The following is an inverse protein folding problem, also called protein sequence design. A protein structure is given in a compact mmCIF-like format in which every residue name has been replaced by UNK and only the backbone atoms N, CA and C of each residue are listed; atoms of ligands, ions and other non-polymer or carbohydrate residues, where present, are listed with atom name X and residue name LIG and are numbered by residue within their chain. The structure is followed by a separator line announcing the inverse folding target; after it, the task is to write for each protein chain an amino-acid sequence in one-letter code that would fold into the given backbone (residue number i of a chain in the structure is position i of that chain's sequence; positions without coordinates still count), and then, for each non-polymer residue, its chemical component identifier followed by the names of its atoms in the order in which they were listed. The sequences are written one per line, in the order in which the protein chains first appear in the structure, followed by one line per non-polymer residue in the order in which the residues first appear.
data_IF_572275770302
#
_entry.id   IF_572275770302
#
_cell.length_a   1.000
_cell.length_b   1.000
_cell.length_c   1.000
_cell.angle_alpha   90.00
_cell.angle_beta   90.00
_cell.angle_gamma   90.00
#
_symmetry.space_group_name_H-M   'P 1'
#
loop_
_entity.id
_entity.type
_entity.pdbx_description
1 polymer ?
#
# COMPACT_ATOMS: atom_id res chain seq x y z
N UNK A 1 5.30 10.26 11.80
CA UNK A 1 5.57 8.77 11.10
C UNK A 1 7.25 9.12 10.16
N UNK A 2 7.91 8.83 10.44
CA UNK A 2 9.07 9.37 9.59
C UNK A 2 8.94 8.59 8.53
N UNK A 3 8.33 8.97 7.33
CA UNK A 3 8.53 8.91 5.42
C UNK A 3 9.82 9.17 4.86
N UNK A 4 11.24 9.90 5.80
CA UNK A 4 12.18 9.85 5.00
C UNK A 4 13.52 9.56 5.62
N UNK A 5 13.92 8.28 5.35
CA UNK A 5 15.25 7.39 5.91
C UNK A 5 14.75 6.01 5.91
N UNK A 6 15.56 5.10 5.60
CA UNK A 6 15.83 3.88 6.35
C UNK A 6 15.35 3.44 7.51
N UNK A 7 14.55 4.29 8.40
CA UNK A 7 14.59 3.84 9.58
C UNK A 7 13.40 3.93 10.38
N UNK A 8 12.99 2.93 11.41
CA UNK A 8 11.76 3.47 11.82
C UNK A 8 11.93 3.57 12.98
N UNK A 9 11.21 4.60 13.95
CA UNK A 9 11.51 4.98 15.55
C UNK A 9 10.83 4.49 16.27
N UNK A 10 10.88 3.79 17.18
CA UNK A 10 10.03 3.24 18.05
C UNK A 10 10.35 3.61 19.15
N UNK A 11 9.59 3.97 20.12
CA UNK A 11 9.98 4.41 22.16
C UNK A 11 11.34 4.87 22.11
N UNK A 12 12.04 5.96 21.59
CA UNK A 12 13.13 6.50 21.32
C UNK A 12 14.47 5.56 20.85
N UNK A 13 14.05 4.62 19.90
CA UNK A 13 15.04 4.12 19.54
C UNK A 13 14.84 3.55 17.96
N UNK A 14 15.99 3.82 16.95
CA UNK A 14 15.92 3.59 15.75
C UNK A 14 16.50 2.39 15.08
N UNK A 15 15.15 1.71 14.21
CA UNK A 15 15.57 0.79 13.78
C UNK A 15 15.63 0.64 12.48
N UNK A 16 16.65 -0.20 12.23
CA UNK A 16 16.46 -0.40 10.34
C UNK A 16 15.57 -0.63 9.59
N UNK A 17 14.82 -0.01 8.75
CA UNK A 17 13.98 -0.63 8.18
C UNK A 17 14.16 0.22 6.67
N UNK A 18 13.73 -0.67 5.48
CA UNK A 18 13.47 -0.30 4.56
C UNK A 18 12.62 0.33 4.08
N UNK A 19 12.14 1.17 2.87
CA UNK A 19 11.25 2.10 2.41
C UNK A 19 10.14 1.48 2.79
N UNK A 20 9.49 0.27 2.27
CA UNK A 20 8.82 -0.03 2.05
C UNK A 20 8.14 -1.45 3.12
N UNK A 21 9.09 -1.70 4.14
CA UNK A 21 8.98 -2.35 5.71
C UNK A 21 9.90 -3.20 5.09
N UNK A 22 9.50 -4.56 5.72
CA UNK A 22 10.20 -5.97 5.72
C UNK A 22 9.44 -7.10 5.23
N UNK A 23 8.11 -6.71 5.13
CA UNK A 23 7.43 -8.00 4.43
C UNK A 23 7.50 -8.41 3.41
N UNK A 24 7.75 -7.33 2.71
CA UNK A 24 7.59 -8.08 0.79
C UNK A 24 9.11 -8.47 0.96
N UNK A 25 9.77 -8.59 1.89
CA UNK A 25 11.33 -9.28 1.63
C UNK A 25 11.29 -10.87 2.61
N UNK A 26 10.46 -11.19 3.06
CA UNK A 26 10.17 -12.66 3.88
C UNK A 26 9.42 -13.36 2.87
N UNK A 27 9.98 -14.66 3.30
CA UNK A 27 9.38 -16.04 2.89
C UNK A 27 7.92 -15.96 3.66
N UNK A 28 7.00 -15.95 2.64
CA UNK A 28 5.56 -16.20 3.08
C UNK A 28 5.18 -17.96 3.15
N UNK A 29 4.68 -18.37 3.79
CA UNK A 29 4.05 -19.61 4.09
C UNK A 29 2.81 -19.59 3.58
N UNK A 30 1.98 -20.84 3.46
CA UNK A 30 0.53 -20.77 2.75
C UNK A 30 0.00 -21.65 4.01
N UNK A 31 -0.85 -20.66 4.88
CA UNK A 31 -1.78 -21.08 5.55
C UNK A 31 -3.22 -21.98 5.13
N UNK A 32 -3.89 -21.66 3.97
CA UNK A 32 -4.73 -21.83 3.71
C UNK A 32 -4.77 -21.84 2.08
N UNK A 33 -5.36 -22.90 1.37
CA UNK A 33 -6.05 -22.92 -0.05
C UNK A 33 -7.48 -23.02 -0.20
N UNK A 34 -8.13 -21.92 -1.04
CA UNK A 34 -9.98 -22.34 -0.79
C UNK A 34 -9.67 -22.29 -2.73
N UNK A 35 -11.45 -22.81 -2.85
CA UNK A 35 -11.57 -22.87 -4.58
C UNK A 35 -11.35 -21.29 -5.14
N UNK A 36 -11.41 -20.08 -4.52
CA UNK A 36 -11.58 -19.16 -5.32
C UNK A 36 -10.38 -18.20 -4.48
N UNK A 37 -9.78 -18.86 -3.36
CA UNK A 37 -8.46 -17.65 -2.51
C UNK A 37 -7.78 -18.60 -1.74
N UNK A 38 -6.73 -17.69 -1.15
CA UNK A 38 -5.68 -18.00 -0.30
C UNK A 38 -5.45 -17.12 0.75
N UNK A 39 -5.02 -17.58 1.90
CA UNK A 39 -4.07 -17.17 3.03
C UNK A 39 -2.77 -17.00 3.18
N UNK A 40 -2.17 -16.19 3.54
CA UNK A 40 -0.87 -16.30 3.40
C UNK A 40 -0.53 -15.87 4.81
N UNK A 41 0.46 -16.52 5.54
CA UNK A 41 1.05 -16.25 6.62
C UNK A 41 2.34 -15.42 7.12
N UNK A 42 3.06 -15.02 8.15
CA UNK A 42 3.90 -14.09 7.86
C UNK A 42 4.27 -14.12 9.71
N UNK A 43 5.02 -15.23 10.32
CA UNK A 43 5.07 -15.11 11.70
C UNK A 43 6.53 -14.12 11.75
N UNK A 44 6.76 -13.72 13.08
CA UNK A 44 7.50 -13.28 13.83
C UNK A 44 9.05 -14.72 13.62
N UNK A 45 10.18 -14.13 13.07
CA UNK A 45 11.65 -14.44 13.71
C UNK A 45 12.55 -13.81 14.00
N UNK A 46 13.83 -14.28 14.71
CA UNK A 46 14.54 -14.11 14.69
C UNK A 46 15.49 -12.75 14.33
N UNK A 47 15.42 -12.98 12.81
CA UNK A 47 15.57 -12.24 11.67
C UNK A 47 14.78 -10.47 11.68
N UNK A 48 13.67 -11.22 11.54
CA UNK A 48 12.42 -9.68 11.42
C UNK A 48 12.57 -9.40 13.01
N UNK A 49 12.72 -10.26 14.33
CA UNK A 49 12.98 -9.29 15.50
C UNK A 49 14.48 -8.00 15.13
N UNK A 50 15.17 -8.74 14.49
CA UNK A 50 16.54 -7.53 14.53
C UNK A 50 15.79 -5.85 14.03
N UNK A 51 14.93 -6.01 13.34
CA UNK A 51 14.57 -5.49 12.46
C UNK A 51 13.16 -4.41 12.97
N UNK A 52 12.63 -5.19 13.40
CA UNK A 52 10.78 -4.72 14.16
C UNK A 52 10.68 -5.69 15.54
N UNK A 53 10.92 -5.35 16.92
CA UNK A 53 11.45 -6.15 17.80
C UNK A 53 10.06 -6.78 18.44
N UNK A 54 8.82 -7.46 18.10
CA UNK A 54 8.04 -7.48 18.37
C UNK A 54 7.56 -9.02 17.98
N UNK A 55 6.93 -10.07 18.73
CA UNK A 55 6.27 -11.11 18.44
C UNK A 55 4.84 -10.75 17.40
N UNK A 56 5.01 -11.37 16.41
CA UNK A 56 3.60 -10.82 15.58
C UNK A 56 3.08 -12.13 14.72
N UNK A 57 1.82 -12.28 14.49
CA UNK A 57 1.37 -12.61 13.20
C UNK A 57 0.69 -12.06 11.96
N UNK A 58 0.75 -12.38 10.95
CA UNK A 58 0.26 -11.14 9.43
C UNK A 58 -0.27 -12.24 8.80
N UNK A 59 -1.48 -12.26 8.70
CA UNK A 59 -2.33 -12.65 7.58
C UNK A 59 -2.83 -11.92 6.63
N UNK A 60 -2.60 -12.26 5.34
CA UNK A 60 -2.37 -12.10 4.10
C UNK A 60 -3.97 -12.77 3.27
N UNK A 61 -4.83 -12.84 3.38
CA UNK A 61 -6.25 -13.56 2.36
C UNK A 61 -6.47 -12.25 1.44
N UNK A 62 -6.41 -13.50 0.09
CA UNK A 62 -6.80 -13.02 -1.22
C UNK A 62 -7.97 -14.27 -1.36
N UNK A 63 -9.04 -13.52 -1.94
CA UNK A 63 -10.52 -13.85 -2.32
C UNK A 63 -11.04 -13.31 -4.15
N UNK A 64 -11.42 -14.41 -4.52
CA UNK A 64 -11.32 -14.52 -5.93
C UNK A 64 -13.01 -13.98 -5.78
N UNK A 65 -13.46 -13.07 -6.92
CA UNK A 65 -15.27 -13.54 -6.94
C UNK A 65 -15.35 -12.55 -8.40
N UNK A 66 -15.63 -13.75 -9.64
CA UNK A 66 -15.57 -13.25 -11.38
C UNK A 66 -14.35 -12.08 -11.30
N UNK A 67 -14.83 -10.63 -11.34
CA UNK A 67 -13.62 -10.04 -11.56
C UNK A 67 -13.30 -9.06 -10.32
N UNK A 68 -13.87 -9.37 -9.11
CA UNK A 68 -12.99 -8.74 -8.00
C UNK A 68 -12.34 -9.44 -7.37
N UNK A 69 -11.11 -8.91 -6.60
CA UNK A 69 -10.33 -9.52 -5.66
C UNK A 69 -10.60 -8.64 -4.55
N UNK A 70 -11.12 -9.36 -3.55
CA UNK A 70 -11.02 -8.60 -2.08
C UNK A 70 -9.25 -9.13 -1.01
N UNK A 71 -8.85 -8.53 -1.01
CA UNK A 71 -7.35 -8.48 0.15
C UNK A 71 -7.87 -8.16 1.52
N UNK A 72 -7.57 -8.66 2.20
CA UNK A 72 -7.85 -8.65 3.79
C UNK A 72 -6.60 -8.69 4.56
N UNK A 73 -6.13 -8.19 5.66
CA UNK A 73 -5.03 -7.88 6.28
C UNK A 73 -5.40 -8.32 7.74
N UNK A 74 -4.75 -9.31 8.64
CA UNK A 74 -4.35 -9.22 9.99
C UNK A 74 -3.61 -9.37 10.82
N UNK A 75 -3.11 -8.40 11.44
CA UNK A 75 -2.07 -7.96 12.42
C UNK A 75 -2.52 -8.99 13.55
N UNK A 76 -1.87 -9.40 14.15
CA UNK A 76 -1.88 -10.31 15.51
C UNK A 76 -0.96 -10.11 16.65
N UNK A 77 -0.59 -8.83 17.12
CA UNK A 77 0.81 -8.94 18.28
C UNK A 77 0.19 -9.99 19.25
N UNK A 78 1.26 -11.06 19.21
CA UNK A 78 1.45 -12.32 19.98
C UNK A 78 2.10 -11.98 21.12
N UNK A 79 2.83 -10.59 21.49
CA UNK A 79 3.38 -10.02 22.86
C UNK A 79 2.26 -9.42 23.77
N UNK A 80 3.26 -9.23 24.58
CA UNK A 80 2.50 -8.16 26.17
C UNK A 80 2.43 -6.93 25.61
N UNK A 81 3.02 -6.48 24.92
CA UNK A 81 3.28 -4.82 24.87
C UNK A 81 2.56 -4.27 23.84
N UNK A 82 2.31 -2.88 23.80
CA UNK A 82 1.57 -2.50 22.21
C UNK A 82 2.52 -2.72 21.57
N UNK A 83 2.22 -3.24 20.17
CA UNK A 83 2.81 -3.09 19.00
C UNK A 83 2.76 -1.76 18.17
N UNK A 84 3.63 -0.77 17.53
CA UNK A 84 2.89 0.59 16.58
C UNK A 84 2.92 -0.54 15.14
N UNK A 85 2.24 -0.74 14.29
CA UNK A 85 2.67 -0.90 13.27
C UNK A 85 1.84 0.12 12.12
N UNK A 86 2.39 0.27 10.75
CA UNK A 86 1.52 0.72 9.74
C UNK A 86 1.97 -0.52 8.14
N UNK A 87 0.86 -0.49 7.41
CA UNK A 87 0.47 -1.34 6.88
C UNK A 87 0.35 -0.71 5.33
N UNK A 88 0.36 -1.04 3.86
CA UNK A 88 0.08 -0.46 3.00
C UNK A 88 -0.03 -1.89 1.88
N UNK A 89 -0.65 -1.23 0.84
CA UNK A 89 -0.69 -2.47 -0.12
C UNK A 89 -0.35 -1.73 -1.50
N UNK A 90 0.64 -1.99 -2.24
CA UNK A 90 1.55 -1.58 -3.63
C UNK A 90 0.72 -2.06 -5.11
N UNK A 91 -0.36 -1.98 -5.01
CA UNK A 91 -0.84 -2.80 -6.32
C UNK A 91 -0.20 -2.58 -7.56
N UNK A 92 -0.24 -3.39 -8.58
CA UNK A 92 0.11 -2.61 -9.92
C UNK A 92 -0.83 -2.64 -10.90
N UNK A 93 -1.04 -2.29 -11.99
CA UNK A 93 -2.26 -2.23 -13.18
C UNK A 93 -1.47 -2.05 -14.06
N UNK A 94 -2.23 -2.85 -15.40
CA UNK A 94 -1.54 -2.55 -16.46
C UNK A 94 -2.45 -1.67 -17.69
N UNK A 95 -1.95 -0.69 -17.67
CA UNK A 95 -2.28 0.31 -18.98
C UNK A 95 -1.84 0.24 -19.83
N UNK A 96 -2.69 1.11 -21.54
CA UNK A 96 -2.06 0.59 -22.77
C UNK A 96 -1.45 1.84 -22.78
N UNK A 97 -1.23 3.14 -22.58
CA UNK A 97 -0.45 4.15 -22.26
C UNK A 97 -1.15 4.81 -21.11
N UNK A 98 -0.07 5.86 -20.23
CA UNK A 98 -0.61 6.46 -19.03
C UNK A 98 -1.08 7.82 -19.41
N UNK A 99 -1.16 8.03 -20.70
CA UNK A 99 -1.90 9.27 -21.05
C UNK A 99 -3.18 8.93 -21.53
N UNK A 100 -3.90 7.48 -21.78
CA UNK A 100 -4.85 7.12 -21.95
C UNK A 100 -5.64 6.85 -20.19
N UNK A 101 -4.75 7.44 -19.51
CA UNK A 101 -5.60 6.77 -18.17
C UNK A 101 -6.35 7.76 -17.37
N UNK A 102 -7.66 7.80 -17.27
CA UNK A 102 -8.72 8.55 -16.88
C UNK A 102 -8.24 8.36 -15.03
N UNK A 103 -8.30 8.87 -13.91
CA UNK A 103 -7.90 8.85 -12.80
C UNK A 103 -9.01 9.70 -11.92
N UNK A 104 -9.94 9.33 -11.34
CA UNK A 104 -10.95 9.40 -10.85
C UNK A 104 -10.99 8.96 -9.75
N UNK A 105 -10.43 10.11 -9.33
CA UNK A 105 -10.01 10.30 -7.55
C UNK A 105 -9.87 11.54 -6.92
N UNK A 106 -11.23 11.52 -5.50
CA UNK A 106 -11.42 12.69 -4.99
C UNK A 106 -9.84 12.34 -3.93
N UNK A 107 -9.84 13.60 -3.68
CA UNK A 107 -8.33 14.00 -2.34
C UNK A 107 -8.19 15.26 -2.01
N UNK A 108 -7.88 15.41 -0.34
CA UNK A 108 -7.74 16.76 -0.33
C UNK A 108 -6.55 17.63 -0.66
N UNK A 109 -5.52 17.10 -0.72
CA UNK A 109 -4.38 17.19 -1.27
C UNK A 109 -3.66 16.47 -2.19
N UNK A 110 -2.84 17.10 -3.41
CA UNK A 110 -2.00 15.75 -4.49
C UNK A 110 -0.92 17.13 -4.59
N UNK A 111 0.03 16.37 -3.79
CA UNK A 111 1.77 16.68 -4.30
C UNK A 111 2.57 15.82 -5.40
N UNK A 112 3.00 16.23 -5.84
CA UNK A 112 4.34 15.76 -7.02
C UNK A 112 5.84 15.17 -6.19
N UNK A 113 6.00 16.37 -4.41
CA UNK A 113 6.65 15.76 -3.98
C UNK A 113 6.54 15.28 -2.66
N UNK A 114 7.48 14.24 -2.05
CA UNK A 114 6.92 13.60 -0.80
C UNK A 114 7.40 14.44 0.51
N UNK A 115 8.36 15.75 -0.01
CA UNK A 115 8.89 16.85 0.81
C UNK A 115 8.42 18.09 0.55
N UNK A 116 7.62 18.83 1.52
CA UNK A 116 6.94 20.53 0.90
C UNK A 116 5.75 20.60 1.50
N UNK A 117 5.39 21.43 0.83
CA UNK A 117 3.69 22.07 0.41
C UNK A 117 3.11 21.11 0.25
N UNK A 118 1.54 20.98 0.99
CA UNK A 118 0.93 19.82 0.54
C UNK A 118 -0.83 20.47 -0.45
N UNK A 119 -0.27 20.74 -1.62
CA UNK A 119 -1.30 21.92 -2.21
C UNK A 119 -3.25 20.77 -2.40
N UNK A 120 -3.78 22.06 -2.50
CA UNK A 120 -4.91 21.22 -2.80
C UNK A 120 -5.23 20.90 -3.76
N UNK A 121 -5.60 19.54 -4.04
CA UNK A 121 -6.25 18.33 -4.68
C UNK A 121 -6.52 19.16 -6.11
N UNK A 122 -5.97 18.81 -7.48
CA UNK A 122 -6.75 19.59 -8.36
C UNK A 122 -7.84 19.19 -8.95
N UNK A 123 -8.68 19.60 -9.60
CA UNK A 123 -10.22 19.32 -10.45
C UNK A 123 -10.12 17.76 -11.09
N UNK A 124 -8.97 17.71 -11.49
CA UNK A 124 -8.53 16.44 -12.19
C UNK A 124 -6.63 16.12 -12.09
N UNK A 125 -6.91 14.72 -11.52
CA UNK A 125 -5.74 14.28 -11.15
C UNK A 125 -4.75 13.61 -12.80
N UNK A 126 -3.87 13.91 -13.46
CA UNK A 126 -3.51 13.30 -14.35
C UNK A 126 -1.99 13.13 -14.14
N UNK A 127 -1.53 11.83 -14.68
CA UNK A 127 -0.36 11.33 -14.69
C UNK A 127 0.55 11.57 -15.90
N UNK A 128 1.71 12.23 -15.79
CA UNK A 128 2.34 12.50 -17.07
C UNK A 128 4.15 11.76 -16.96
N UNK A 129 4.26 11.17 -17.89
CA UNK A 129 5.30 10.43 -17.73
C UNK A 129 6.62 12.05 -18.35
N UNK A 130 7.63 12.58 -16.73
CA UNK A 130 8.66 13.55 -17.39
C UNK A 130 9.85 12.54 -17.99
N UNK A 131 10.23 13.91 -18.98
CA UNK A 131 11.29 12.81 -19.85
C UNK A 131 12.59 13.41 -18.86
N UNK A 132 13.35 11.86 -18.61
CA UNK A 132 14.62 11.58 -17.83
C UNK A 132 14.23 11.50 -16.28
N UNK A 133 12.54 11.05 -16.18
CA UNK A 133 11.63 10.48 -15.07
C UNK A 133 11.64 9.24 -14.93
N UNK A 134 12.23 7.88 -14.55
CA UNK A 134 11.33 7.01 -14.41
C UNK A 134 9.41 6.49 -14.26
N UNK A 135 9.80 7.91 -13.43
CA UNK A 135 8.09 7.43 -12.46
C UNK A 135 7.69 8.73 -12.50
N UNK A 136 6.45 8.99 -12.63
CA UNK A 136 5.84 10.13 -12.35
C UNK A 136 4.59 10.05 -10.22
N UNK A 137 5.40 9.93 -9.69
CA UNK A 137 5.10 10.02 -8.34
C UNK A 137 3.94 11.21 -8.15
N UNK A 138 2.64 10.97 -7.34
CA UNK A 138 1.50 11.94 -6.51
C UNK A 138 1.81 11.16 -5.34
N UNK A 139 1.74 12.24 -4.05
CA UNK A 139 1.21 11.89 -3.09
C UNK A 139 0.18 12.55 -2.57
N UNK A 140 -1.55 11.88 -2.33
CA UNK A 140 -2.29 12.47 -1.86
C UNK A 140 -2.36 11.86 -0.42
N UNK A 141 -3.08 13.02 0.28
CA UNK A 141 -3.79 12.78 1.35
C UNK A 141 -5.51 13.16 1.40
N UNK A 142 -5.88 12.42 2.60
CA UNK A 142 -7.72 12.41 2.58
C UNK A 142 -8.19 11.68 1.00
N UNK A 143 -7.96 10.57 0.70
CA UNK A 143 -8.10 9.87 -0.27
C UNK A 143 -9.98 9.53 -0.32
N UNK A 144 -10.77 10.05 -1.06
CA UNK A 144 -11.89 9.12 -0.57
C UNK A 144 -12.35 7.90 -1.85
N UNK A 145 -12.54 7.17 -1.19
CA UNK A 145 -12.91 5.53 -1.85
C UNK A 145 -14.44 5.72 -2.02
N UNK A 146 -15.02 4.92 -3.42
CA UNK A 146 -13.74 4.12 -4.38
C UNK A 146 -13.19 5.41 -5.11
N UNK A 147 -11.97 4.94 -5.57
CA UNK A 147 -11.37 5.90 -6.85
C UNK A 147 -11.29 4.59 -8.10
N UNK A 148 -11.18 5.31 -9.05
CA UNK A 148 -11.63 4.39 -10.28
C UNK A 148 -10.24 5.01 -11.10
N UNK A 149 -9.85 4.05 -12.11
CA UNK A 149 -9.05 4.36 -13.60
C UNK A 149 -9.76 3.44 -14.66
N UNK A 150 -9.53 4.39 -15.25
CA UNK A 150 -10.25 4.10 -16.81
C UNK A 150 -9.09 4.18 -17.95
N UNK A 151 -8.68 3.26 -18.34
CA UNK A 151 -7.87 3.06 -19.85
C UNK A 151 -8.92 2.95 -21.06
N UNK A 152 -8.72 4.54 -21.53
CA UNK A 152 -9.19 4.55 -22.92
C UNK A 152 -8.98 4.25 -23.87
N UNK A 153 -8.08 3.55 -23.89
CA UNK A 153 -7.25 2.88 -25.09
C UNK A 153 -7.70 1.62 -25.19
N UNK A 154 -7.88 0.82 -24.62
CA UNK A 154 -8.36 -0.63 -24.45
C UNK A 154 -9.77 -1.06 -23.37
N UNK A 155 -10.36 -0.37 -23.05
CA UNK A 155 -11.45 0.15 -22.37
C UNK A 155 -11.58 -1.00 -21.09
N UNK A 156 -10.47 -0.57 -20.51
CA UNK A 156 -10.48 -1.15 -19.58
C UNK A 156 -10.90 -0.44 -18.04
N UNK A 157 -11.36 -0.86 -17.46
CA UNK A 157 -11.73 0.05 -15.66
C UNK A 157 -11.79 -1.08 -14.58
N UNK A 158 -10.71 -0.34 -13.80
CA UNK A 158 -10.41 -0.90 -12.32
C UNK A 158 -11.13 0.21 -11.34
N UNK A 159 -11.71 -0.71 -10.10
CA UNK A 159 -12.32 0.69 -9.20
C UNK A 159 -11.55 -0.49 -8.00
N UNK A 160 -10.94 0.58 -7.21
CA UNK A 160 -10.32 0.45 -5.69
C UNK A 160 -11.14 0.65 -4.71
N UNK A 161 -11.44 0.27 -3.78
CA UNK A 161 -12.30 0.03 -3.14
C UNK A 161 -11.42 0.19 -1.34
N UNK A 162 -11.57 0.60 -0.33
CA UNK A 162 -10.93 -0.10 0.64
C UNK A 162 -11.49 0.25 2.55
N UNK A 163 -12.32 -0.06 2.88
CA UNK A 163 -12.61 0.04 4.38
C UNK A 163 -11.75 1.62 4.98
N UNK A 164 -12.45 1.87 5.97
CA UNK A 164 -12.20 3.40 6.92
C UNK A 164 -10.79 2.92 7.78
N UNK A 165 -10.06 1.82 7.90
CA UNK A 165 -8.93 1.11 8.11
C UNK A 165 -7.81 2.08 7.81
N UNK A 166 -8.31 2.01 6.06
CA UNK A 166 -6.87 2.60 5.20
C UNK A 166 -7.44 3.90 4.92
N UNK A 167 -7.82 4.60 6.02
CA UNK A 167 -8.24 6.39 5.62
C UNK A 167 -7.23 6.76 7.13
N UNK A 168 -6.60 8.12 5.88
CA UNK A 168 -5.96 8.66 7.34
C UNK A 168 -6.49 9.82 7.20
#
# INVERSE_FOLDING_TARGET
ACLVGSEMCIRDRAYPMECHGFADLCAWEVESVGPDGVTLILESTPLTKFLYPFDFTLLVNYDLNGTTASISMTVINEGDVPMPFSFGYHPYFTASALENVDFDIKCATCSENAKGEQPAAPEKITLTRKEGADNSIRLMTGVEFPMTFTDKGNGHKVTVDADESFTN
#
